data_IF_702247036202
#
_entry.id   IF_702247036202
#
_cell.length_a   1.000
_cell.length_b   1.000
_cell.length_c   1.000
_cell.angle_alpha   90.00
_cell.angle_beta   90.00
_cell.angle_gamma   90.00
#
_symmetry.space_group_name_H-M   'P 1'
#
loop_
_entity.id
_entity.type
_entity.pdbx_description
1 polymer ?
#
# COMPACT_ATOMS: atom_id res chain seq x y z
N UNK A 1 -65.42 -64.93 15.49
CA UNK A 1 -65.70 -64.11 14.70
C UNK A 1 -64.57 -62.88 15.31
N UNK A 2 -63.38 -62.66 14.23
CA UNK A 2 -62.65 -61.62 15.01
C UNK A 2 -63.16 -60.45 14.15
N UNK A 3 -63.04 -59.37 14.81
CA UNK A 3 -63.08 -57.68 14.20
C UNK A 3 -61.50 -57.23 12.99
N UNK A 4 -61.33 -57.03 12.29
CA UNK A 4 -60.42 -56.44 11.53
C UNK A 4 -60.43 -54.71 11.92
N UNK A 5 -59.34 -54.70 12.74
CA UNK A 5 -59.21 -53.09 12.64
C UNK A 5 -58.45 -52.68 11.12
N UNK A 6 -58.95 -51.57 11.10
CA UNK A 6 -57.92 -50.61 9.80
C UNK A 6 -57.31 -49.95 10.36
N UNK A 7 -56.06 -49.68 9.81
CA UNK A 7 -55.41 -48.71 10.58
C UNK A 7 -54.89 -48.01 9.29
N UNK A 8 -55.39 -46.69 9.76
CA UNK A 8 -55.21 -45.15 8.84
C UNK A 8 -53.82 -44.78 9.23
N UNK A 9 -52.89 -44.79 8.21
CA UNK A 9 -51.72 -44.61 7.83
C UNK A 9 -51.94 -42.71 7.21
N UNK A 10 -51.53 -41.42 7.92
CA UNK A 10 -51.75 -40.59 7.64
C UNK A 10 -50.52 -40.16 7.30
N UNK A 11 -50.36 -39.74 6.13
CA UNK A 11 -48.58 -38.81 5.58
C UNK A 11 -49.11 -37.81 5.74
N UNK A 12 -48.33 -37.41 6.32
CA UNK A 12 -48.14 -35.64 7.12
C UNK A 12 -47.14 -35.50 5.47
N UNK A 13 -47.21 -34.89 4.73
CA UNK A 13 -45.89 -34.49 3.47
C UNK A 13 -45.64 -33.13 4.04
N UNK A 14 -44.33 -33.15 4.52
CA UNK A 14 -43.45 -32.51 5.49
C UNK A 14 -42.92 -31.18 3.85
N UNK A 15 -43.63 -30.37 3.57
CA UNK A 15 -42.93 -29.56 2.49
C UNK A 15 -41.64 -28.78 3.18
N UNK A 16 -40.63 -29.47 2.86
CA UNK A 16 -39.36 -28.30 3.64
C UNK A 16 -39.62 -27.18 1.95
N UNK A 17 -39.60 -26.00 2.74
CA UNK A 17 -39.24 -24.87 1.97
C UNK A 17 -37.75 -24.78 2.29
N UNK A 18 -37.04 -25.16 1.28
CA UNK A 18 -35.41 -24.61 1.38
C UNK A 18 -35.66 -23.82 0.90
N UNK A 19 -35.57 -22.52 1.96
CA UNK A 19 -35.02 -20.89 1.31
C UNK A 19 -34.01 -20.61 0.84
N UNK A 20 -33.55 -20.65 -0.86
CA UNK A 20 -33.26 -20.38 -1.72
C UNK A 20 -32.75 -18.74 -1.54
N UNK A 21 -31.62 -18.67 -0.18
CA UNK A 21 -31.57 -17.38 -0.26
C UNK A 21 -29.66 -17.47 -0.20
N UNK A 22 -28.85 -18.56 0.01
CA UNK A 22 -27.73 -18.79 -0.34
C UNK A 22 -26.88 -18.45 -1.61
N UNK A 23 -27.56 -19.16 -2.45
CA UNK A 23 -27.09 -19.42 -3.94
C UNK A 23 -26.73 -17.70 -4.94
N UNK A 24 -27.51 -17.09 -4.56
CA UNK A 24 -27.30 -15.87 -5.61
C UNK A 24 -25.85 -15.08 -5.17
N UNK A 25 -25.30 -14.61 -3.83
CA UNK A 25 -24.25 -14.44 -3.26
C UNK A 25 -23.20 -14.71 -3.66
N UNK A 26 -23.16 -16.47 -3.31
CA UNK A 26 -22.04 -17.15 -3.68
C UNK A 26 -21.67 -17.23 -5.56
N UNK A 27 -22.97 -17.06 -6.18
CA UNK A 27 -22.51 -16.42 -7.67
C UNK A 27 -21.94 -15.31 -7.98
N UNK A 28 -22.21 -14.48 -7.24
CA UNK A 28 -21.67 -13.41 -7.90
C UNK A 28 -19.63 -12.93 -7.49
N UNK A 29 -19.36 -14.06 -6.45
CA UNK A 29 -17.71 -13.96 -6.84
C UNK A 29 -17.25 -14.57 -7.57
N UNK A 30 -18.35 -15.99 -8.02
CA UNK A 30 -17.47 -16.54 -9.12
C UNK A 30 -17.49 -16.48 -10.04
N UNK A 31 -18.75 -15.33 -10.32
CA UNK A 31 -18.78 -14.93 -11.84
C UNK A 31 -17.33 -13.59 -11.47
N UNK A 32 -17.05 -12.79 -10.52
CA UNK A 32 -16.42 -12.35 -10.66
C UNK A 32 -15.09 -12.54 -10.96
N UNK A 33 -15.01 -13.88 -10.42
CA UNK A 33 -13.32 -14.52 -10.28
C UNK A 33 -13.42 -15.11 -11.94
N UNK A 34 -14.10 -15.50 -12.70
CA UNK A 34 -14.51 -16.19 -14.07
C UNK A 34 -14.34 -14.85 -15.30
N UNK A 35 -14.51 -13.90 -15.12
CA UNK A 35 -14.79 -12.23 -15.38
C UNK A 35 -12.83 -11.80 -15.32
N UNK A 36 -12.56 -11.73 -14.17
CA UNK A 36 -11.15 -11.82 -13.37
C UNK A 36 -9.98 -12.88 -14.88
N UNK A 37 -10.77 -14.32 -14.86
CA UNK A 37 -9.74 -15.14 -15.61
C UNK A 37 -10.02 -14.41 -16.83
N UNK A 38 -11.24 -13.90 -17.72
CA UNK A 38 -11.12 -13.78 -19.17
C UNK A 38 -10.28 -12.78 -19.35
N UNK A 39 -9.95 -11.71 -18.55
CA UNK A 39 -9.75 -10.33 -18.93
C UNK A 39 -7.81 -10.50 -18.32
N UNK A 40 -7.61 -11.37 -17.95
CA UNK A 40 -6.11 -11.72 -17.30
C UNK A 40 -5.04 -11.72 -18.32
N UNK A 41 -5.42 -11.93 -19.71
CA UNK A 41 -3.86 -11.94 -20.23
C UNK A 41 -4.27 -10.51 -21.04
N UNK A 42 -4.85 -10.09 -20.90
CA UNK A 42 -5.15 -8.22 -21.28
C UNK A 42 -4.31 -7.51 -20.45
N UNK A 43 -4.99 -7.67 -19.04
CA UNK A 43 -4.31 -7.28 -17.82
C UNK A 43 -2.56 -7.33 -17.95
N UNK A 44 -2.25 -8.22 -18.12
CA UNK A 44 -0.78 -8.45 -18.24
C UNK A 44 -0.01 -7.90 -19.09
N UNK A 45 -1.08 -7.91 -20.60
CA UNK A 45 -0.40 -6.98 -21.36
C UNK A 45 -0.16 -5.39 -21.65
N UNK A 46 -1.43 -4.92 -20.73
CA UNK A 46 -1.31 -3.34 -20.74
C UNK A 46 -0.53 -3.31 -19.37
N UNK A 47 0.24 -4.04 -18.11
CA UNK A 47 0.85 -3.88 -17.22
C UNK A 47 2.43 -3.81 -18.17
N UNK A 48 2.63 -4.82 -18.81
CA UNK A 48 3.59 -4.83 -19.63
C UNK A 48 4.09 -3.43 -20.48
N UNK A 49 3.02 -3.06 -21.10
CA UNK A 49 3.25 -1.93 -21.73
C UNK A 49 3.21 -0.70 -21.62
N UNK A 50 2.61 -0.29 -19.85
CA UNK A 50 3.44 0.32 -18.79
C UNK A 50 4.97 0.31 -18.65
N UNK A 51 5.27 -0.91 -18.36
CA UNK A 51 6.73 -1.24 -17.71
C UNK A 51 7.60 -1.07 -19.17
N UNK A 52 7.22 -0.99 -20.26
CA UNK A 52 8.05 -1.05 -21.05
C UNK A 52 7.95 0.73 -21.87
N UNK A 53 7.19 1.22 -21.44
CA UNK A 53 7.54 3.09 -21.35
C UNK A 53 7.11 3.51 -19.86
N UNK A 54 7.43 4.06 -19.31
CA UNK A 54 7.70 4.32 -18.10
C UNK A 54 7.88 5.32 -18.13
N UNK A 55 7.07 6.17 -17.43
CA UNK A 55 6.79 8.04 -17.12
C UNK A 55 7.42 8.19 -15.74
N UNK A 56 8.44 9.27 -15.44
CA UNK A 56 8.85 9.59 -14.01
C UNK A 56 7.85 10.55 -13.49
N UNK A 57 7.83 10.71 -12.86
CA UNK A 57 6.89 11.83 -11.90
C UNK A 57 6.80 12.71 -12.53
N UNK A 58 5.71 13.17 -12.84
CA UNK A 58 5.26 14.81 -13.18
C UNK A 58 5.19 14.28 -14.46
N UNK A 59 5.66 13.61 -15.11
CA UNK A 59 6.11 13.22 -16.76
C UNK A 59 4.56 12.32 -17.26
N UNK A 60 3.66 11.62 -16.55
CA UNK A 60 3.00 10.42 -16.75
C UNK A 60 1.94 10.78 -17.66
N UNK A 61 2.33 11.39 -18.96
CA UNK A 61 1.35 12.00 -19.94
C UNK A 61 0.57 10.67 -20.95
N UNK A 62 1.41 9.62 -21.55
CA UNK A 62 1.01 8.50 -22.27
C UNK A 62 0.22 7.65 -21.18
N UNK A 63 0.75 7.37 -20.15
CA UNK A 63 0.42 6.52 -19.03
C UNK A 63 -0.93 7.18 -18.80
N UNK A 64 -1.44 8.49 -18.46
CA UNK A 64 -2.32 9.21 -17.98
C UNK A 64 -3.79 8.35 -19.28
N UNK A 65 -3.26 8.78 -20.50
CA UNK A 65 -4.02 9.35 -21.48
C UNK A 65 -4.50 7.71 -21.96
N UNK A 66 -3.46 6.46 -22.14
CA UNK A 66 -4.04 5.06 -21.51
C UNK A 66 -5.34 4.73 -20.66
N UNK A 67 -4.87 4.91 -19.76
CA UNK A 67 -5.97 5.06 -18.83
C UNK A 67 -7.15 5.38 -18.73
N UNK A 68 -7.42 6.99 -19.41
CA UNK A 68 -8.39 7.33 -19.56
C UNK A 68 -8.95 7.13 -20.67
N UNK A 69 -8.30 6.58 -21.67
CA UNK A 69 -8.97 5.82 -23.07
C UNK A 69 -9.64 4.29 -22.27
N UNK A 70 -9.06 3.28 -21.69
CA UNK A 70 -9.36 2.35 -21.14
C UNK A 70 -10.48 2.26 -20.20
N UNK A 71 -10.74 3.66 -19.61
CA UNK A 71 -11.88 3.93 -18.46
C UNK A 71 -12.84 4.20 -19.24
N UNK A 72 -13.09 5.18 -20.09
CA UNK A 72 -13.23 5.15 -21.04
C UNK A 72 -13.95 4.42 -21.63
N UNK A 73 -13.30 3.34 -22.61
CA UNK A 73 -14.32 2.26 -23.13
C UNK A 73 -15.00 1.27 -22.27
N UNK A 74 -14.75 1.44 -20.79
CA UNK A 74 -15.17 0.88 -20.13
C UNK A 74 -16.93 0.97 -19.95
N UNK A 75 -17.12 2.24 -20.66
CA UNK A 75 -18.47 3.14 -19.99
C UNK A 75 -18.21 4.24 -18.99
N UNK A 76 -16.89 4.27 -18.23
CA UNK A 76 -16.83 5.21 -16.89
C UNK A 76 -17.29 6.90 -17.54
N UNK A 77 -17.84 7.22 -16.50
CA UNK A 77 -17.62 8.95 -16.69
C UNK A 77 -15.79 8.89 -16.50
N UNK A 78 -15.08 10.01 -17.15
CA UNK A 78 -13.41 9.47 -16.92
C UNK A 78 -13.53 11.37 -16.56
N UNK A 79 -12.55 11.86 -15.25
CA UNK A 79 -11.43 13.06 -15.64
C UNK A 79 -10.28 13.37 -15.34
N UNK A 80 -9.71 13.63 -16.55
CA UNK A 80 -8.08 13.84 -16.48
C UNK A 80 -7.81 15.56 -15.72
N UNK A 81 -6.48 14.99 -15.81
CA UNK A 81 -5.85 16.44 -14.98
C UNK A 81 -5.87 16.49 -13.64
N UNK A 82 -6.05 15.80 -12.92
CA UNK A 82 -5.63 16.03 -11.19
C UNK A 82 -4.67 16.11 -11.22
N UNK A 83 -3.95 16.85 -10.27
CA UNK A 83 -2.52 16.86 -10.00
C UNK A 83 -1.36 16.69 -10.94
N UNK A 84 -1.85 17.24 -12.02
CA UNK A 84 -1.07 17.62 -13.54
C UNK A 84 -1.55 15.99 -14.61
N UNK A 85 -1.65 14.64 -14.06
CA UNK A 85 -1.59 13.75 -15.34
C UNK A 85 -2.40 12.50 -14.32
N UNK A 86 -3.31 13.04 -13.28
CA UNK A 86 -4.11 11.67 -12.82
C UNK A 86 -5.58 11.39 -13.40
N UNK A 87 -6.08 10.67 -13.08
CA UNK A 87 -7.39 10.18 -13.83
C UNK A 87 -7.95 9.85 -12.93
N UNK A 88 -9.45 9.93 -12.96
CA UNK A 88 -10.41 9.41 -12.02
C UNK A 88 -11.67 8.83 -13.21
N UNK A 89 -11.84 7.98 -13.06
CA UNK A 89 -13.13 6.93 -13.59
C UNK A 89 -14.06 7.21 -12.31
N UNK A 90 -15.05 6.97 -12.99
CA UNK A 90 -16.78 7.54 -12.32
C UNK A 90 -17.55 6.06 -12.65
N UNK A 91 -17.96 4.89 -11.39
CA UNK A 91 -18.76 4.13 -12.15
C UNK A 91 -19.89 4.35 -11.28
N UNK A 92 -21.07 4.73 -11.85
CA UNK A 92 -22.41 4.83 -10.67
C UNK A 92 -22.77 3.63 -10.38
N UNK A 93 -23.67 3.00 -9.60
CA UNK A 93 -24.52 1.80 -9.26
C UNK A 93 -25.81 2.13 -9.50
N UNK A 94 -26.47 1.16 -9.49
CA UNK A 94 -27.94 1.19 -10.32
C UNK A 94 -28.84 1.94 -8.94
N UNK A 95 -28.41 1.88 -7.48
CA UNK A 95 -28.68 2.23 -6.00
C UNK A 95 -28.07 3.64 -5.63
N UNK A 96 -28.64 3.97 -4.25
CA UNK A 96 -27.72 4.64 -3.25
C UNK A 96 -27.06 3.94 -2.52
N UNK A 97 -25.70 4.16 -2.35
CA UNK A 97 -24.89 3.49 -1.29
C UNK A 97 -23.88 4.28 -1.30
N UNK A 98 -22.49 3.74 -0.84
CA UNK A 98 -21.44 4.64 -0.30
C UNK A 98 -20.35 5.20 -1.53
N UNK A 99 -20.00 6.10 -1.51
CA UNK A 99 -19.03 6.30 -2.62
C UNK A 99 -17.57 5.93 -2.15
N UNK A 100 -16.70 4.34 -2.61
CA UNK A 100 -15.71 4.31 -2.67
C UNK A 100 -14.84 4.47 -3.29
N UNK A 101 -13.23 4.74 -3.09
CA UNK A 101 -11.81 5.21 -3.62
C UNK A 101 -11.85 3.80 -4.14
N UNK A 102 -10.87 3.74 -5.08
CA UNK A 102 -10.09 2.35 -5.21
C UNK A 102 -8.42 3.31 -5.95
N UNK A 103 -7.21 3.52 -5.29
CA UNK A 103 -6.41 4.36 -5.70
C UNK A 103 -5.01 2.92 -6.29
N UNK A 104 -4.48 3.73 -7.25
CA UNK A 104 -3.36 3.04 -7.98
C UNK A 104 -2.26 4.16 -8.17
N UNK A 105 -0.98 4.28 -7.89
CA UNK A 105 0.00 5.31 -8.46
C UNK A 105 0.30 4.78 -10.05
N UNK A 106 1.07 5.81 -10.42
CA UNK A 106 1.08 5.72 -12.03
C UNK A 106 2.41 5.94 -12.42
N UNK A 107 3.82 6.71 -11.30
CA UNK A 107 5.14 7.25 -11.86
C UNK A 107 6.00 6.20 -11.84
N UNK A 108 6.90 6.37 -12.57
CA UNK A 108 8.25 5.05 -12.01
C UNK A 108 9.28 5.97 -11.89
N UNK A 109 10.56 5.09 -11.34
CA UNK A 109 11.60 5.93 -10.84
C UNK A 109 12.93 5.99 -11.72
N UNK A 110 13.73 7.28 -11.55
CA UNK A 110 14.93 7.28 -12.39
C UNK A 110 16.02 6.07 -12.18
N UNK A 111 15.66 4.89 -13.31
CA UNK A 111 16.72 3.64 -12.40
C UNK A 111 17.21 3.27 -13.80
N UNK A 112 18.79 3.09 -13.59
CA UNK A 112 19.41 2.67 -14.74
C UNK A 112 20.06 1.06 -14.20
N UNK A 113 19.15 0.62 -13.91
CA UNK A 113 19.39 -0.69 -13.41
C UNK A 113 18.79 -2.12 -14.09
N UNK A 114 19.71 -2.99 -14.48
CA UNK A 114 19.25 -4.11 -15.10
C UNK A 114 18.14 -4.96 -14.90
N UNK A 115 17.33 -3.94 -16.08
CA UNK A 115 15.82 -5.13 -16.22
C UNK A 115 15.76 -6.34 -17.02
N UNK A 116 16.12 -7.38 -16.04
CA UNK A 116 15.73 -8.96 -16.82
C UNK A 116 14.85 -8.93 -17.59
N UNK A 117 14.09 -8.66 -17.98
CA UNK A 117 12.66 -8.94 -18.40
C UNK A 117 12.46 -8.49 -19.93
N UNK A 118 11.76 -9.81 -20.65
CA UNK A 118 11.65 -9.46 -22.55
C UNK A 118 10.88 -8.57 -22.60
N UNK A 119 10.53 -7.99 -21.95
CA UNK A 119 9.21 -6.55 -21.71
C UNK A 119 9.94 -5.51 -20.88
N UNK A 120 11.26 -5.00 -21.17
CA UNK A 120 12.50 -4.20 -20.35
C UNK A 120 12.24 -3.15 -20.85
N UNK A 121 11.92 -1.66 -19.80
CA UNK A 121 11.80 -0.15 -20.34
C UNK A 121 12.85 0.03 -21.37
N UNK A 122 12.48 0.46 -22.42
CA UNK A 122 12.65 1.52 -23.82
C UNK A 122 12.85 2.66 -23.34
N UNK A 123 12.98 2.84 -22.33
CA UNK A 123 12.99 4.53 -21.74
C UNK A 123 14.10 3.99 -20.95
N UNK A 124 15.52 5.10 -21.68
CA UNK A 124 16.55 5.14 -21.23
C UNK A 124 16.70 5.56 -19.40
N UNK A 125 17.39 5.18 -18.54
CA UNK A 125 17.19 5.68 -17.12
C UNK A 125 16.03 5.71 -16.38
N UNK A 126 14.78 5.51 -16.75
CA UNK A 126 13.76 5.11 -16.49
C UNK A 126 13.14 3.63 -16.37
N UNK A 127 12.49 3.29 -15.42
CA UNK A 127 12.03 1.78 -14.64
C UNK A 127 10.78 1.52 -13.73
N UNK A 128 10.21 1.00 -14.08
CA UNK A 128 9.08 0.33 -12.86
C UNK A 128 9.64 -0.30 -12.07
N UNK A 129 10.36 0.37 -10.91
CA UNK A 129 11.38 -0.19 -10.16
C UNK A 129 10.32 -1.16 -8.40
N UNK A 130 9.41 0.16 -8.83
CA UNK A 130 8.94 -0.34 -7.42
C UNK A 130 6.93 -0.86 -7.53
N UNK A 131 6.88 -0.84 -8.59
CA UNK A 131 5.42 -2.14 -8.77
C UNK A 131 4.27 -1.15 -9.63
N UNK A 132 4.29 -0.33 -9.80
CA UNK A 132 2.98 1.15 -9.99
C UNK A 132 2.81 0.66 -11.28
N UNK A 133 3.29 -0.22 -12.27
CA UNK A 133 2.57 -0.77 -13.32
C UNK A 133 1.59 -2.03 -13.20
N UNK A 134 1.63 -2.50 -12.11
CA UNK A 134 1.45 -3.76 -11.80
C UNK A 134 -0.19 -2.87 -10.82
N UNK A 135 0.25 -1.84 -10.03
CA UNK A 135 -1.33 -1.82 -8.95
C UNK A 135 -2.08 -0.63 -10.39
N UNK A 136 -1.69 -0.20 -11.70
CA UNK A 136 -2.52 0.65 -12.34
C UNK A 136 -3.22 -0.73 -12.99
N UNK A 137 -2.62 -1.85 -13.58
CA UNK A 137 -3.29 -3.41 -13.97
C UNK A 137 -4.08 -3.87 -13.22
N UNK A 138 -4.33 -3.69 -12.06
CA UNK A 138 -4.75 -4.36 -11.07
C UNK A 138 -6.19 -3.26 -10.69
N UNK A 139 -5.91 -2.01 -10.66
CA UNK A 139 -6.42 -1.11 -11.00
C UNK A 139 -7.84 -0.62 -11.70
N UNK A 140 -7.26 -1.17 -12.92
CA UNK A 140 -7.81 -1.19 -13.98
C UNK A 140 -8.99 -2.64 -14.36
N UNK A 141 -8.07 -3.26 -13.98
CA UNK A 141 -8.97 -4.91 -13.93
C UNK A 141 -10.35 -4.85 -13.33
N UNK A 142 -9.64 -4.16 -11.75
CA UNK A 142 -11.22 -3.55 -10.86
C UNK A 142 -12.14 -2.93 -11.45
N UNK A 143 -11.89 -2.38 -12.13
CA UNK A 143 -12.50 -1.05 -13.00
C UNK A 143 -13.49 -1.87 -13.41
N UNK A 144 -12.97 -3.11 -14.68
CA UNK A 144 -13.49 -3.66 -15.49
C UNK A 144 -14.73 -4.93 -15.18
N UNK A 145 -14.32 -5.43 -13.86
CA UNK A 145 -15.12 -6.11 -13.44
C UNK A 145 -15.85 -5.88 -12.52
N UNK A 146 -15.92 -4.54 -11.79
CA UNK A 146 -17.30 -3.90 -11.62
C UNK A 146 -18.26 -3.11 -12.90
N UNK A 147 -17.97 -2.69 -13.60
CA UNK A 147 -18.56 -2.40 -14.61
C UNK A 147 -19.00 -3.24 -15.08
N UNK A 148 -18.90 -5.06 -15.62
CA UNK A 148 -19.78 -5.68 -15.81
C UNK A 148 -20.47 -5.76 -15.36
N UNK A 149 -20.32 -5.80 -13.40
CA UNK A 149 -21.15 -5.84 -12.30
C UNK A 149 -21.86 -5.14 -12.11
N UNK A 150 -22.22 -3.54 -12.54
CA UNK A 150 -22.72 -2.26 -12.46
C UNK A 150 -24.00 -2.35 -11.61
N UNK A 151 -25.09 -3.64 -11.82
CA UNK A 151 -26.36 -3.47 -11.70
C UNK A 151 -26.75 -3.98 -9.92
N UNK A 152 -25.47 -4.84 -9.63
CA UNK A 152 -24.83 -5.07 -8.62
C UNK A 152 -24.24 -4.25 -7.11
N UNK A 153 -23.69 -3.24 -7.50
CA UNK A 153 -23.25 -1.66 -7.29
C UNK A 153 -24.48 -0.99 -6.58
N UNK A 154 -24.09 -0.66 -5.12
CA UNK A 154 -24.80 0.83 -4.92
C UNK A 154 -24.12 1.89 -4.66
N UNK A 155 -23.99 2.81 -4.43
CA UNK A 155 -23.72 3.95 -4.52
C UNK A 155 -22.36 4.42 -5.98
N UNK A 156 -21.12 5.03 -5.43
CA UNK A 156 -20.84 5.36 -6.72
C UNK A 156 -18.95 4.95 -6.63
N UNK A 157 -18.63 4.10 -7.78
CA UNK A 157 -16.97 3.67 -7.08
C UNK A 157 -16.33 4.78 -8.19
N UNK A 158 -14.73 5.05 -7.48
CA UNK A 158 -14.29 5.76 -7.61
C UNK A 158 -12.36 5.41 -8.29
N UNK A 159 -12.04 5.09 -9.43
CA UNK A 159 -10.83 4.65 -9.60
C UNK A 159 -10.17 5.90 -9.64
N UNK A 160 -9.22 6.19 -8.71
CA UNK A 160 -8.18 7.47 -8.81
C UNK A 160 -6.98 6.44 -9.23
N UNK A 161 -5.75 7.09 -10.25
CA UNK A 161 -5.05 6.97 -10.77
C UNK A 161 -4.19 8.09 -10.56
N UNK A 162 -2.86 7.75 -9.63
CA UNK A 162 -2.38 9.33 -9.04
C UNK A 162 -0.92 9.33 -9.48
N UNK A 163 -0.73 10.19 -10.22
CA UNK A 163 0.93 10.86 -10.20
C UNK A 163 1.77 11.10 -9.31
N UNK A 164 2.70 11.29 -9.71
CA UNK A 164 3.98 11.86 -8.38
C UNK A 164 3.90 10.83 -6.89
N UNK A 165 3.31 9.34 -6.76
CA UNK A 165 3.67 8.76 -5.46
C UNK A 165 5.36 8.96 -4.82
N UNK A 166 5.71 8.30 -5.66
CA UNK A 166 7.94 8.77 -5.64
C UNK A 166 8.60 10.52 -4.79
N UNK A 167 7.61 10.97 -5.40
CA UNK A 167 7.51 12.28 -5.09
C UNK A 167 6.96 13.24 -3.35
N UNK A 168 5.78 12.26 -3.29
CA UNK A 168 5.42 12.76 -2.18
C UNK A 168 4.39 14.28 -2.26
N UNK A 169 3.86 14.18 -3.29
CA UNK A 169 3.02 15.67 -3.62
C UNK A 169 2.05 15.06 -4.52
N UNK A 170 1.80 13.73 -5.03
CA UNK A 170 0.57 13.57 -5.99
C UNK A 170 -0.82 12.98 -5.20
N UNK A 171 -0.63 12.33 -4.40
CA UNK A 171 -2.07 12.14 -2.79
C UNK A 171 -2.34 13.44 -2.47
N UNK A 172 -1.15 14.31 -1.90
CA UNK A 172 -1.47 15.80 -1.51
C UNK A 172 -2.15 16.47 -2.67
N UNK A 173 -1.51 16.45 -3.30
CA UNK A 173 -2.27 17.72 -4.88
C UNK A 173 -3.83 17.10 -5.29
N UNK A 174 -3.59 16.28 -5.18
CA UNK A 174 -5.48 15.45 -5.08
C UNK A 174 -6.27 15.71 -4.26
N UNK A 175 -5.91 15.43 -2.83
CA UNK A 175 -6.98 15.78 -1.88
C UNK A 175 -7.01 17.30 -1.56
N UNK A 176 -5.93 18.25 -2.03
CA UNK A 176 -6.12 19.58 -1.56
C UNK A 176 -7.38 20.40 -2.94
N UNK A 177 -7.41 19.63 -4.21
CA UNK A 177 -8.52 19.79 -5.45
C UNK A 177 -9.99 19.95 -4.91
N UNK A 178 -10.28 20.84 -5.31
CA UNK A 178 -11.71 20.73 -4.96
C UNK A 178 -12.78 19.35 -5.21
N UNK A 179 -12.53 18.88 -6.74
CA UNK A 179 -13.44 17.47 -6.85
C UNK A 179 -13.36 16.40 -6.11
N UNK A 180 -11.71 16.47 -5.19
CA UNK A 180 -11.66 15.36 -4.19
C UNK A 180 -12.78 15.64 -2.24
N UNK A 181 -13.09 16.65 -2.32
CA UNK A 181 -14.20 16.93 -1.68
C UNK A 181 -15.52 16.97 -2.10
N UNK A 182 -15.82 17.29 -3.65
CA UNK A 182 -17.07 16.93 -4.24
C UNK A 182 -17.06 15.13 -4.44
N UNK A 183 -16.34 14.51 -4.35
CA UNK A 183 -16.96 13.30 -4.62
C UNK A 183 -17.48 12.42 -3.14
N UNK A 184 -17.41 13.20 -1.90
CA UNK A 184 -18.07 13.09 -0.55
C UNK A 184 -17.96 11.43 -0.56
N UNK A 185 -16.66 11.18 -0.27
CA UNK A 185 -15.55 9.66 -0.35
C UNK A 185 -16.38 9.03 1.12
N UNK A 186 -16.68 7.90 1.19
CA UNK A 186 -16.95 7.11 2.47
C UNK A 186 -15.64 6.62 2.76
N UNK A 187 -15.16 5.58 1.74
CA UNK A 187 -14.40 5.15 2.26
C UNK A 187 -13.07 4.91 0.86
N UNK A 188 -12.05 4.94 1.35
CA UNK A 188 -10.94 4.60 -0.08
C UNK A 188 -9.55 3.12 0.38
N UNK A 189 -9.31 2.31 -0.77
CA UNK A 189 -8.50 1.39 -1.06
C UNK A 189 -7.34 1.42 -1.57
N UNK A 190 -6.59 0.91 -0.92
CA UNK A 190 -5.42 0.62 -2.07
C UNK A 190 -4.17 -0.16 -1.93
N UNK A 191 -3.31 -0.75 -2.99
CA UNK A 191 -2.36 -1.65 -2.02
C UNK A 191 -1.08 -1.32 -2.81
N UNK A 192 0.41 -2.28 -2.20
CA UNK A 192 1.16 -2.10 -2.76
C UNK A 192 1.88 -3.88 -2.72
N UNK A 193 2.56 -4.24 -4.24
CA UNK A 193 3.20 -5.30 -3.99
C UNK A 193 4.25 -5.00 -3.77
N UNK A 194 4.65 -6.15 -2.78
CA UNK A 194 6.05 -6.44 -2.00
C UNK A 194 6.67 -7.82 -2.44
N UNK A 195 7.82 -7.83 -1.68
CA UNK A 195 8.44 -8.79 -1.37
C UNK A 195 8.26 -10.32 -0.71
N UNK A 196 6.14 -10.07 -0.59
CA UNK A 196 5.63 -11.67 -0.11
C UNK A 196 5.24 -12.74 -0.80
N UNK A 197 5.18 -14.09 -0.73
CA UNK A 197 4.75 -14.81 -1.90
C UNK A 197 3.52 -14.58 -2.85
N UNK A 198 3.72 -14.85 -3.71
CA UNK A 198 2.61 -14.15 -5.03
C UNK A 198 1.54 -14.58 -4.25
N UNK A 199 0.44 -13.63 -4.28
CA UNK A 199 -0.81 -13.24 -4.01
C UNK A 199 -1.31 -13.55 -2.71
N UNK A 200 -0.23 -13.54 -1.36
CA UNK A 200 -0.36 -13.01 -0.41
C UNK A 200 -0.95 -11.81 -0.29
N UNK A 201 -1.92 -11.79 0.59
CA UNK A 201 -2.52 -10.08 1.11
C UNK A 201 -2.19 -10.17 2.60
N UNK A 202 -1.68 -9.30 3.00
CA UNK A 202 -1.36 -8.95 3.93
C UNK A 202 -1.72 -7.75 4.57
N UNK A 203 -2.06 -7.36 5.75
CA UNK A 203 -2.81 -5.95 5.92
C UNK A 203 -2.55 -6.43 7.66
N UNK A 204 -2.64 -4.62 8.06
CA UNK A 204 -2.95 -4.71 10.03
C UNK A 204 -3.86 -3.57 10.14
N UNK A 205 -4.67 -3.40 11.33
CA UNK A 205 -4.93 -1.67 11.18
C UNK A 205 -4.09 -0.92 12.17
N UNK A 206 -4.19 0.12 12.18
CA UNK A 206 -3.07 1.31 12.80
C UNK A 206 -1.79 1.35 11.48
N UNK A 207 -0.98 1.87 12.36
CA UNK A 207 0.57 2.23 11.40
C UNK A 207 0.92 0.77 10.52
N UNK A 208 1.00 0.88 9.37
CA UNK A 208 1.81 -0.05 8.45
C UNK A 208 3.35 0.05 8.20
N UNK A 209 3.79 1.40 8.34
CA UNK A 209 5.36 1.21 8.52
C UNK A 209 5.79 2.05 9.79
N UNK A 210 7.02 2.03 9.72
CA UNK A 210 7.82 3.34 10.62
C UNK A 210 7.45 4.35 10.45
N UNK A 211 7.38 5.16 11.30
CA UNK A 211 7.82 7.21 11.17
C UNK A 211 9.06 7.02 10.57
N UNK A 212 9.16 7.41 9.38
CA UNK A 212 10.50 8.11 9.03
C UNK A 212 10.80 9.71 9.10
N UNK A 213 11.65 10.15 9.93
CA UNK A 213 12.19 11.45 10.38
C UNK A 213 13.54 11.39 9.17
N UNK A 214 14.52 12.81 8.98
CA UNK A 214 15.08 13.90 8.61
C UNK A 214 15.79 14.69 9.84
N UNK A 215 16.52 13.93 10.35
CA UNK A 215 16.70 15.28 11.41
C UNK A 215 18.22 16.30 10.85
N UNK A 216 18.38 17.45 11.05
CA UNK A 216 19.72 17.57 11.23
C UNK A 216 20.05 18.35 12.34
N UNK A 217 21.40 17.82 12.70
CA UNK A 217 22.20 18.79 13.86
C UNK A 217 22.64 19.68 12.91
N UNK A 218 23.01 21.02 14.10
CA UNK A 218 23.56 22.03 13.36
C UNK A 218 25.05 22.70 14.17
N UNK A 219 26.21 22.74 13.66
CA UNK A 219 27.34 22.97 14.54
C UNK A 219 27.91 24.05 14.04
N UNK A 220 28.75 24.73 14.70
CA UNK A 220 29.55 26.34 14.32
C UNK A 220 30.40 25.90 13.67
N UNK A 221 31.73 26.43 12.98
CA UNK A 221 32.76 26.03 12.11
C UNK A 221 33.83 25.86 12.21
N UNK A 222 34.03 25.58 14.09
CA UNK A 222 34.80 24.65 14.92
C UNK A 222 34.82 23.40 15.06
N UNK A 223 34.00 22.74 14.46
CA UNK A 223 33.25 21.35 15.06
C UNK A 223 33.66 20.83 13.90
N UNK A 224 34.66 19.61 13.67
CA UNK A 224 35.13 18.91 12.11
C UNK A 224 34.83 17.73 11.80
N UNK A 225 34.75 17.45 10.94
CA UNK A 225 34.32 16.12 10.19
C UNK A 225 34.61 15.25 10.84
N UNK A 226 35.79 14.85 11.34
CA UNK A 226 35.81 13.49 12.60
C UNK A 226 35.66 13.55 13.91
N UNK A 227 35.25 14.85 13.91
CA UNK A 227 34.27 15.46 15.36
C UNK A 227 32.82 14.60 14.99
N UNK A 228 32.14 15.10 13.94
CA UNK A 228 30.66 14.52 13.38
C UNK A 228 30.91 12.84 13.27
N UNK A 229 31.82 12.44 13.12
CA UNK A 229 31.76 10.83 13.18
C UNK A 229 31.48 10.00 14.16
N UNK A 230 32.23 10.70 15.60
CA UNK A 230 32.62 10.52 16.71
C UNK A 230 31.25 10.44 17.35
N UNK A 231 30.83 12.15 17.28
CA UNK A 231 29.67 12.33 18.38
C UNK A 231 27.79 11.56 16.84
N UNK A 232 28.08 11.59 15.87
CA UNK A 232 26.86 10.67 15.35
C UNK A 232 26.86 9.90 15.86
N UNK A 233 27.90 8.58 15.65
CA UNK A 233 28.09 7.34 16.58
C UNK A 233 27.30 7.14 18.21
N UNK A 234 28.05 8.34 18.58
CA UNK A 234 27.68 8.43 20.16
C UNK A 234 25.94 8.56 20.55
N UNK A 235 25.74 9.57 19.58
CA UNK A 235 24.52 9.81 19.69
C UNK A 235 23.12 8.48 19.11
N UNK A 236 23.78 8.10 18.20
CA UNK A 236 23.07 6.81 17.65
C UNK A 236 22.62 5.57 18.88
N UNK A 237 24.34 5.31 19.31
CA UNK A 237 24.33 4.22 20.38
C UNK A 237 23.49 4.66 21.40
N UNK A 238 23.60 5.59 21.97
CA UNK A 238 22.31 6.05 23.21
C UNK A 238 20.71 6.38 23.01
N UNK A 239 20.74 6.74 21.49
CA UNK A 239 19.54 6.85 20.84
C UNK A 239 18.42 5.66 20.54
N UNK A 240 19.05 5.04 19.97
CA UNK A 240 18.39 3.67 19.61
C UNK A 240 18.00 2.61 20.48
N UNK A 241 16.38 2.17 20.05
CA UNK A 241 15.99 1.45 20.83
C UNK A 241 15.43 0.00 20.04
N UNK A 242 16.04 -1.11 20.56
CA UNK A 242 15.79 -2.58 19.78
C UNK A 242 15.38 -3.83 20.87
N UNK A 243 14.98 -4.69 20.39
CA UNK A 243 15.04 -6.01 21.06
C UNK A 243 16.82 -6.40 21.44
N UNK A 244 16.87 -7.22 22.39
CA UNK A 244 18.21 -7.40 22.13
C UNK A 244 18.63 -8.48 21.35
N UNK A 245 20.00 -8.24 20.39
CA UNK A 245 19.95 -9.50 19.60
C UNK A 245 19.12 -9.11 17.68
N UNK A 246 18.61 -8.23 17.93
CA UNK A 246 17.40 -7.79 16.95
C UNK A 246 17.99 -6.88 15.85
N UNK A 247 17.77 -6.96 14.66
CA UNK A 247 18.27 -6.16 13.28
C UNK A 247 16.64 -5.91 12.66
N UNK A 248 16.00 -4.87 13.05
CA UNK A 248 15.02 -4.51 12.50
C UNK A 248 15.25 -3.67 10.61
N UNK A 249 16.44 -3.26 10.66
CA UNK A 249 16.84 -2.70 9.50
C UNK A 249 17.47 -3.68 8.50
N UNK A 250 17.56 -4.53 8.87
CA UNK A 250 17.72 -6.06 7.38
C UNK A 250 16.23 -6.26 6.93
N UNK A 251 15.94 -5.23 5.96
CA UNK A 251 14.97 -5.65 5.49
C UNK A 251 14.52 -7.02 4.94
N UNK A 252 15.39 -7.82 4.48
CA UNK A 252 15.36 -9.50 4.15
C UNK A 252 14.29 -9.98 5.52
N UNK A 253 15.04 -9.65 6.53
CA UNK A 253 14.28 -10.32 7.90
C UNK A 253 12.56 -9.96 7.60
N UNK A 254 11.81 -9.10 7.26
CA UNK A 254 10.68 -8.92 7.42
C UNK A 254 10.00 -9.60 6.58
N UNK A 255 10.58 -10.73 6.05
CA UNK A 255 9.66 -11.86 5.29
C UNK A 255 10.02 -12.95 5.92
N UNK A 256 10.72 -13.17 7.21
CA UNK A 256 10.66 -14.25 7.83
C UNK A 256 9.60 -15.03 8.65
N UNK A 257 9.72 -16.26 8.32
CA UNK A 257 7.97 -17.07 9.03
C UNK A 257 8.67 -16.40 10.63
N UNK A 258 9.30 -16.75 11.21
CA UNK A 258 9.69 -17.02 12.92
C UNK A 258 10.41 -15.64 13.39
N UNK A 259 10.69 -14.35 12.37
CA UNK A 259 11.06 -13.17 13.23
C UNK A 259 10.29 -11.70 12.43
N UNK A 260 9.76 -12.15 11.67
CA UNK A 260 9.52 -11.15 10.07
C UNK A 260 7.89 -10.78 10.48
N UNK A 261 7.10 -9.77 9.88
CA UNK A 261 6.28 -9.43 9.90
C UNK A 261 4.70 -10.22 9.95
N UNK A 262 4.99 -11.36 9.92
CA UNK A 262 3.71 -12.07 10.19
C UNK A 262 3.59 -13.24 11.11
N UNK A 263 4.71 -13.03 11.97
CA UNK A 263 5.01 -13.26 13.44
C UNK A 263 4.38 -12.24 14.33
N UNK A 264 3.60 -12.72 15.59
CA UNK A 264 3.07 -12.17 16.63
C UNK A 264 4.39 -11.65 17.69
N UNK A 265 5.40 -12.30 17.34
CA UNK A 265 6.87 -12.06 18.13
C UNK A 265 7.99 -10.90 17.47
N UNK A 266 7.41 -10.53 16.42
CA UNK A 266 8.22 -10.06 15.05
C UNK A 266 9.38 -8.99 16.03
N UNK A 267 10.88 -8.77 15.34
CA UNK A 267 11.55 -8.10 15.65
C UNK A 267 11.61 -6.59 14.68
N UNK A 268 10.48 -6.26 13.98
CA UNK A 268 9.86 -5.52 13.17
C UNK A 268 8.73 -4.64 14.30
N UNK A 269 8.71 -4.30 15.52
CA UNK A 269 8.20 -4.07 16.67
C UNK A 269 8.94 -3.24 17.64
N UNK A 270 8.35 -2.06 18.03
CA UNK A 270 9.13 -1.26 19.37
C UNK A 270 10.37 -1.03 18.80
N UNK A 271 10.77 -0.56 18.20
CA UNK A 271 12.33 0.25 18.05
C UNK A 271 12.03 1.61 17.49
N UNK A 272 13.32 1.80 17.97
CA UNK A 272 14.02 3.41 16.98
C UNK A 272 15.05 3.28 16.35
N UNK A 273 15.29 3.24 14.94
CA UNK A 273 16.32 2.83 14.42
C UNK A 273 16.74 4.02 13.63
N UNK A 274 18.13 4.45 13.88
CA UNK A 274 19.13 5.75 12.76
C UNK A 274 19.92 5.08 12.27
N UNK A 275 19.61 5.39 11.05
CA UNK A 275 20.48 5.04 9.76
C UNK A 275 21.76 4.90 10.32
N UNK A 276 23.04 4.14 9.55
CA UNK A 276 24.63 4.34 10.11
C UNK A 276 25.03 5.43 9.09
N UNK A 277 24.73 5.50 8.05
CA UNK A 277 25.23 6.46 6.80
C UNK A 277 24.37 8.01 7.55
N UNK A 278 25.19 8.79 7.11
CA UNK A 278 24.53 10.05 7.11
C UNK A 278 25.53 11.26 6.47
N UNK A 279 24.82 12.53 6.16
CA UNK A 279 25.58 13.26 4.96
C UNK A 279 26.03 14.73 6.42
N UNK A 280 27.10 14.99 5.81
CA UNK A 280 27.88 16.15 6.54
C UNK A 280 27.67 17.17 5.18
N UNK A 281 27.05 18.27 5.64
CA UNK A 281 27.43 19.60 4.93
C UNK A 281 27.92 20.54 5.65
N UNK A 282 28.42 21.36 5.07
CA UNK A 282 29.65 22.19 5.77
C UNK A 282 30.12 23.80 4.62
N UNK A 283 29.70 25.07 5.50
CA UNK A 283 29.95 26.44 4.48
C UNK A 283 31.09 26.47 5.87
N UNK A 284 31.24 27.97 5.32
CA UNK A 284 32.44 28.97 6.15
C UNK A 284 31.87 29.32 7.93
N UNK A 285 30.94 28.97 8.11
CA UNK A 285 30.41 29.43 8.90
C UNK A 285 29.62 28.48 10.32
N UNK A 286 28.88 26.87 9.71
CA UNK A 286 28.64 25.61 10.13
C UNK A 286 28.98 24.81 9.52
N UNK A 287 28.39 23.57 10.04
CA UNK A 287 28.71 22.02 9.86
C UNK A 287 27.48 21.84 10.12
N UNK A 288 26.69 20.65 9.46
CA UNK A 288 25.89 20.01 9.64
C UNK A 288 25.80 18.57 9.96
N UNK A 289 25.08 17.69 10.08
CA UNK A 289 24.95 16.35 10.20
C UNK A 289 23.26 15.76 9.92
N UNK A 290 23.21 15.37 8.81
CA UNK A 290 22.26 14.90 8.53
C UNK A 290 21.34 13.43 8.66
N UNK A 291 20.75 12.88 9.02
CA UNK A 291 20.21 11.37 9.29
C UNK A 291 18.92 11.10 8.77
N UNK A 292 19.08 9.77 8.61
CA UNK A 292 17.39 9.16 8.99
C UNK A 292 17.28 8.48 10.17
N UNK A 293 15.90 8.85 10.51
CA UNK A 293 15.51 7.53 11.60
C UNK A 293 14.03 7.15 11.32
N UNK A 294 14.00 6.06 12.18
CA UNK A 294 12.38 5.36 12.05
C UNK A 294 12.40 5.00 13.56
N UNK A 295 11.07 5.46 13.83
CA UNK A 295 10.19 5.12 15.05
C UNK A 295 8.86 4.66 14.77
N UNK A 296 8.65 3.40 15.28
CA UNK A 296 7.75 2.44 15.54
C UNK A 296 6.34 3.19 16.52
N UNK A 297 6.56 3.92 17.37
CA UNK A 297 5.43 4.21 18.00
C UNK A 297 5.77 6.24 18.19
N UNK A 298 4.47 6.60 17.94
CA UNK A 298 4.08 8.14 17.66
C UNK A 298 4.62 8.43 18.65
N UNK A 299 4.13 8.72 19.86
CA UNK A 299 4.60 9.20 20.88
C UNK A 299 5.89 8.91 21.89
N UNK A 300 6.72 8.39 21.26
CA UNK A 300 7.62 9.06 21.14
C UNK A 300 8.56 10.15 20.27
N UNK A 301 8.06 10.08 19.33
CA UNK A 301 8.49 11.07 18.46
C UNK A 301 9.57 12.59 19.01
N UNK A 302 7.89 12.63 19.96
CA UNK A 302 8.68 14.62 20.69
C UNK A 302 9.52 13.98 21.78
N UNK A 303 10.10 12.89 22.15
CA UNK A 303 10.85 12.94 22.73
C UNK A 303 12.65 12.54 22.45
N UNK A 304 12.78 12.28 20.81
CA UNK A 304 13.93 12.32 20.13
C UNK A 304 14.58 13.27 20.36
N UNK A 305 14.45 14.61 19.73
CA UNK A 305 15.43 15.92 19.42
C UNK A 305 15.53 15.83 21.36
N UNK A 306 14.83 16.48 21.92
CA UNK A 306 15.39 16.40 23.31
C UNK A 306 16.25 15.59 23.68
N UNK A 307 15.98 14.47 23.52
CA UNK A 307 17.09 13.17 24.33
C UNK A 307 18.45 13.07 23.29
N UNK A 308 18.28 13.72 22.03
CA UNK A 308 19.56 14.13 20.93
C UNK A 308 20.19 15.21 21.56
N UNK A 309 19.51 16.42 22.04
CA UNK A 309 20.03 17.87 22.47
C UNK A 309 21.00 17.04 24.01
N UNK A 310 19.83 16.76 25.02
CA UNK A 310 20.91 15.74 26.07
C UNK A 310 21.93 15.42 25.65
N UNK A 311 21.84 14.56 24.78
CA UNK A 311 23.63 14.13 24.37
C UNK A 311 24.68 14.52 24.41
N UNK A 312 24.27 15.44 23.30
CA UNK A 312 25.11 17.09 22.98
C UNK A 312 25.65 17.92 23.77
N UNK A 313 24.73 18.04 24.84
CA UNK A 313 24.98 19.14 25.62
C UNK A 313 25.48 18.42 26.77
N UNK A 314 25.82 17.11 27.38
CA UNK A 314 26.66 16.12 28.01
C UNK A 314 27.74 15.82 27.27
N UNK A 315 28.23 16.54 25.86
CA UNK A 315 29.58 16.21 25.88
C UNK A 315 30.34 16.78 25.79
N UNK A 316 31.32 16.88 25.09
CA UNK A 316 32.63 17.32 24.78
C UNK A 316 32.29 18.47 24.08
N UNK A 317 31.40 18.39 23.23
CA UNK A 317 31.08 19.01 21.74
C UNK A 317 30.05 19.76 21.99
N UNK A 318 29.45 20.32 23.42
CA UNK A 318 28.18 21.20 24.17
C UNK A 318 28.65 22.91 23.16
N UNK A 319 29.84 23.38 23.79
CA UNK A 319 29.76 24.82 22.52
C UNK A 319 29.91 24.85 21.74
N UNK A 320 29.93 23.83 20.79
CA UNK A 320 30.02 23.80 19.19
C UNK A 320 28.54 24.05 18.92
N UNK A 321 27.75 23.53 19.81
CA UNK A 321 26.38 22.89 19.17
C UNK A 321 25.16 24.47 19.11
N UNK A 322 24.72 24.40 17.64
CA UNK A 322 23.99 25.12 17.86
C UNK A 322 21.95 25.00 17.99
N UNK A 323 21.32 23.56 16.82
CA UNK A 323 20.09 23.70 16.77
C UNK A 323 20.57 21.83 16.78
N UNK A 324 19.24 21.54 16.69
CA UNK A 324 18.48 20.09 16.16
C UNK A 324 17.12 20.40 15.81
N UNK A 325 17.31 19.46 14.88
CA UNK A 325 15.19 19.92 14.19
C UNK A 325 14.86 18.90 13.38
N UNK A 326 13.89 18.60 13.19
CA UNK A 326 13.76 17.67 11.92
C UNK A 326 13.57 18.69 10.66
N UNK A 327 13.96 18.15 9.38
CA UNK A 327 14.05 18.76 7.98
C UNK A 327 13.17 17.85 6.99
N UNK A 328 12.77 16.71 7.35
CA UNK A 328 11.79 15.83 6.89
C UNK A 328 10.68 15.00 8.24
N UNK A 329 10.11 15.34 7.78
CA UNK A 329 8.56 14.32 8.32
C UNK A 329 7.70 13.59 7.59
N UNK A 330 8.01 12.55 6.55
CA UNK A 330 7.10 11.56 6.13
C UNK A 330 6.27 11.31 7.05
N UNK A 331 5.07 11.32 6.72
CA UNK A 331 3.68 10.30 7.02
C UNK A 331 4.42 9.09 7.06
N UNK A 332 3.25 8.59 8.06
CA UNK A 332 3.28 7.17 7.50
C UNK A 332 1.52 6.63 7.66
N UNK A 333 1.47 5.55 6.39
CA UNK A 333 -0.09 5.06 6.33
C UNK A 333 -0.82 4.52 7.44
N UNK A 334 -1.76 5.41 8.03
CA UNK A 334 -2.72 4.82 8.86
C UNK A 334 -4.07 4.01 8.27
N UNK A 335 -3.94 2.65 8.68
CA UNK A 335 -4.89 1.89 8.43
C UNK A 335 -6.31 2.08 9.12
N UNK A 336 -7.12 2.74 8.98
CA UNK A 336 -8.49 2.56 10.08
C UNK A 336 -9.15 1.38 10.32
N UNK A 337 -8.76 1.59 11.98
CA UNK A 337 -8.95 0.31 12.39
C UNK A 337 -10.61 -1.10 12.14
N UNK A 338 -11.25 0.00 12.23
CA UNK A 338 -12.63 -0.62 12.16
C UNK A 338 -12.48 -1.47 10.36
N UNK A 339 -12.30 -0.13 9.49
CA UNK A 339 -12.74 -0.43 8.08
C UNK A 339 -11.53 -1.60 7.80
N UNK A 340 -10.33 -1.77 8.30
CA UNK A 340 -9.31 -2.91 8.26
C UNK A 340 -10.19 -4.24 8.86
N UNK A 341 -10.55 -4.27 9.58
CA UNK A 341 -11.02 -6.01 10.63
C UNK A 341 -12.52 -5.78 9.60
N UNK A 342 -12.88 -5.04 8.89
CA UNK A 342 -14.75 -5.27 8.03
C UNK A 342 -13.53 -5.79 6.42
N UNK A 343 -12.47 -5.19 6.04
CA UNK A 343 -12.43 -6.21 4.88
C UNK A 343 -11.77 -7.02 5.42
N UNK A 344 -10.75 -7.62 6.27
CA UNK A 344 -10.35 -8.70 7.01
C UNK A 344 -11.76 -10.14 6.48
N UNK A 345 -12.44 -9.26 7.61
CA UNK A 345 -13.62 -10.45 7.45
C UNK A 345 -14.61 -10.53 6.30
N UNK A 346 -14.92 -9.57 5.63
CA UNK A 346 -15.57 -9.71 4.01
C UNK A 346 -14.30 -10.41 3.21
N UNK A 347 -12.89 -10.62 2.98
CA UNK A 347 -11.92 -11.38 2.44
C UNK A 347 -12.20 -12.97 3.06
N UNK A 348 -11.90 -13.16 4.17
CA UNK A 348 -12.02 -14.37 4.79
C UNK A 348 -13.51 -15.14 4.96
N UNK A 349 -14.31 -14.19 4.60
CA UNK A 349 -16.00 -14.84 4.60
C UNK A 349 -15.87 -15.85 2.93
N UNK A 350 -15.64 -14.45 2.15
CA UNK A 350 -15.47 -15.23 0.51
C UNK A 350 -14.78 -16.12 0.34
N UNK A 351 -13.10 -16.15 0.82
CA UNK A 351 -12.09 -16.65 -0.09
C UNK A 351 -11.32 -17.59 1.33
N UNK A 352 -12.17 -17.96 2.17
CA UNK A 352 -11.72 -18.71 3.24
C UNK A 352 -10.60 -18.19 4.29
N UNK A 353 -10.12 -18.66 5.63
CA UNK A 353 -8.83 -18.13 6.38
C UNK A 353 -8.26 -17.96 5.55
N UNK A 354 -7.20 -18.56 5.05
CA UNK A 354 -6.37 -18.06 4.02
C UNK A 354 -6.31 -16.85 3.37
N UNK A 355 -7.26 -16.61 3.07
CA UNK A 355 -7.37 -15.19 2.11
C UNK A 355 -6.38 -14.11 2.34
N UNK A 356 -6.03 -13.69 4.16
CA UNK A 356 -5.64 -12.79 4.60
C UNK A 356 -4.52 -12.92 5.36
N UNK A 357 -3.44 -12.87 5.32
CA UNK A 357 -2.18 -12.52 6.46
C UNK A 357 -2.09 -11.56 7.13
N UNK A 358 -2.03 -12.10 8.64
CA UNK A 358 -1.96 -10.69 9.68
C UNK A 358 -0.31 -10.22 9.61
N UNK A 359 -0.32 -8.44 9.37
CA UNK A 359 1.27 -8.34 9.77
C UNK A 359 1.05 -7.78 11.42
N UNK A 360 2.12 -7.92 11.68
CA UNK A 360 2.35 -7.70 12.98
C UNK A 360 3.68 -6.97 13.38
N UNK A 361 4.36 -6.11 12.42
CA UNK A 361 5.59 -5.09 12.54
C UNK A 361 5.16 -4.18 12.17
N UNK A 362 6.23 -3.25 11.96
CA UNK A 362 5.98 -1.53 11.24
C UNK A 362 7.28 -2.09 10.47
N UNK A 363 7.42 -1.84 8.82
CA UNK A 363 9.01 -1.91 8.45
C UNK A 363 9.73 -0.56 8.35
N UNK A 364 11.17 -0.58 8.50
CA UNK A 364 11.51 0.66 8.08
C UNK A 364 11.72 0.82 6.89
N UNK A 365 12.16 1.95 5.96
CA UNK A 365 12.27 2.58 4.81
C UNK A 365 11.21 2.64 3.70
N UNK A 366 10.16 1.95 4.21
CA UNK A 366 9.04 1.74 3.29
C UNK A 366 8.30 3.19 3.64
N UNK A 367 7.16 3.73 2.58
CA UNK A 367 6.35 4.84 2.73
C UNK A 367 5.23 5.06 1.70
N UNK A 368 3.95 5.64 1.56
CA UNK A 368 3.19 5.37 0.79
C UNK A 368 2.84 7.21 1.04
N UNK A 369 2.48 8.05 0.13
CA UNK A 369 1.53 9.39 0.19
C UNK A 369 0.09 9.03 0.19
N UNK A 370 -0.58 7.78 0.32
CA UNK A 370 -1.86 7.48 0.52
C UNK A 370 -2.32 8.06 1.28
N UNK A 371 -1.52 8.22 2.70
CA UNK A 371 -1.52 8.84 3.99
C UNK A 371 -2.63 9.83 4.09
N UNK A 372 -2.29 11.09 2.89
CA UNK A 372 -2.83 12.27 2.82
C UNK A 372 -4.57 12.32 2.65
N UNK A 373 -4.61 10.82 1.53
CA UNK A 373 -6.11 10.65 1.50
C UNK A 373 -6.48 10.02 3.01
N UNK A 374 -5.94 9.15 3.61
CA UNK A 374 -6.30 8.62 5.21
C UNK A 374 -6.61 9.85 6.30
N UNK A 375 -5.88 10.84 6.09
CA UNK A 375 -6.61 12.48 6.93
C UNK A 375 -7.88 12.78 6.64
N UNK A 376 -8.56 12.22 5.30
CA UNK A 376 -9.50 12.81 4.91
C UNK A 376 -10.65 11.89 5.39
N UNK A 377 -10.54 10.76 4.83
CA UNK A 377 -11.14 9.96 4.88
C UNK A 377 -10.55 8.33 5.41
N UNK A 378 -11.39 7.47 5.88
CA UNK A 378 -11.12 5.87 6.52
C UNK A 378 -10.80 5.05 5.31
N UNK A 379 -9.78 5.10 5.26
CA UNK A 379 -8.76 4.35 4.20
C UNK A 379 -8.02 3.12 4.61
N UNK A 380 -8.11 1.74 3.86
CA UNK A 380 -7.02 0.95 3.98
C UNK A 380 -5.71 0.72 2.68
N UNK A 381 -4.99 0.48 3.30
CA UNK A 381 -4.06 0.09 2.42
C UNK A 381 -3.06 -1.50 2.55
N UNK A 382 -3.04 -2.11 1.70
CA UNK A 382 -2.83 -3.76 1.65
C UNK A 382 -1.73 -3.69 1.26
N UNK A 383 -0.59 -5.18 1.82
CA UNK A 383 0.75 -5.23 0.90
C UNK A 383 0.01 -6.63 0.10
N UNK A 384 0.63 -6.78 -0.93
CA UNK A 384 0.39 -8.07 -2.16
C UNK A 384 1.39 -8.38 -2.56
N UNK A 385 2.02 -9.75 -2.04
CA UNK A 385 2.49 -11.00 -2.72
C UNK A 385 3.09 -10.83 -4.01
N UNK A 386 4.51 -10.46 -4.55
CA UNK A 386 4.89 -10.35 -6.00
C UNK A 386 5.62 -11.56 -6.35
N UNK A 387 6.45 -12.16 -5.35
CA UNK A 387 7.59 -12.80 -5.36
C UNK A 387 7.27 -14.20 -5.40
N UNK A 388 7.95 -15.06 -6.36
CA UNK A 388 7.58 -16.46 -6.41
C UNK A 388 9.20 -17.06 -6.49
N UNK A 389 9.75 -17.58 -5.36
CA UNK A 389 10.58 -18.68 -5.78
C UNK A 389 10.97 -19.25 -5.98
N UNK A 390 9.83 -20.45 -6.75
CA UNK A 390 10.28 -21.40 -7.64
C UNK A 390 11.09 -20.97 -9.09
N UNK A 391 10.16 -19.67 -9.29
CA UNK A 391 10.46 -19.17 -10.67
C UNK A 391 11.62 -18.20 -10.03
N UNK A 392 12.25 -17.84 -9.47
CA UNK A 392 13.35 -16.91 -9.00
C UNK A 392 12.87 -15.53 -9.37
N UNK A 393 11.81 -15.15 -9.00
CA UNK A 393 11.21 -13.66 -8.83
C UNK A 393 10.91 -13.34 -7.22
N UNK A 394 11.67 -12.10 -7.60
CA UNK A 394 11.88 -11.09 -6.08
C UNK A 394 11.45 -9.87 -6.13
N UNK A 395 10.41 -9.77 -5.62
CA UNK A 395 9.28 -8.18 -5.73
C UNK A 395 9.90 -7.43 -4.59
N UNK A 396 11.14 -6.95 -4.18
CA UNK A 396 11.64 -6.37 -3.59
C UNK A 396 11.52 -4.98 -4.04
N UNK A 397 11.20 -3.74 -3.81
CA UNK A 397 10.91 -2.74 -4.09
C UNK A 397 12.25 -1.72 -4.42
N UNK A 398 12.13 -1.18 -5.20
CA UNK A 398 13.89 -0.46 -5.27
C UNK A 398 14.70 -1.22 -5.48
N UNK A 399 15.50 -2.43 -5.25
CA UNK A 399 15.71 -3.50 -5.73
C UNK A 399 16.34 -2.98 -7.15
N UNK A 400 17.18 -3.62 -7.38
CA UNK A 400 18.26 -4.12 -8.98
C UNK A 400 17.87 -4.91 -9.77
N UNK A 401 17.41 -5.77 -9.09
CA UNK A 401 16.71 -7.04 -9.68
C UNK A 401 15.15 -6.87 -9.85
N UNK A 402 14.21 -6.03 -9.29
CA UNK A 402 12.98 -6.12 -8.89
C UNK A 402 12.28 -6.51 -10.16
N UNK A 403 11.00 -7.98 -10.00
CA UNK A 403 10.85 -8.62 -10.64
C UNK A 403 9.12 -9.12 -9.86
N UNK A 404 8.27 -8.79 -10.68
CA UNK A 404 6.76 -9.24 -9.85
C UNK A 404 6.27 -10.47 -11.20
N UNK A 405 6.23 -11.96 -10.07
CA UNK A 405 4.93 -12.73 -10.85
C UNK A 405 3.45 -12.18 -11.19
N UNK A 406 3.27 -12.31 -12.29
CA UNK A 406 2.07 -11.98 -12.75
C UNK A 406 0.91 -12.11 -12.29
N UNK A 407 0.85 -13.35 -12.03
CA UNK A 407 -0.40 -14.25 -11.04
C UNK A 407 -0.79 -13.40 -9.86
N UNK A 408 -0.11 -12.51 -9.55
CA UNK A 408 -0.55 -11.48 -8.34
C UNK A 408 -1.33 -10.67 -8.28
N UNK A 409 -1.68 -9.95 -10.16
CA UNK A 409 -2.99 -9.62 -10.94
C UNK A 409 -3.77 -10.14 -10.47
N UNK A 410 -4.24 -11.17 -11.03
CA UNK A 410 -5.06 -11.97 -11.06
C UNK A 410 -6.00 -12.34 -9.68
N UNK A 411 -4.89 -12.72 -9.11
CA UNK A 411 -5.58 -12.75 -7.14
C UNK A 411 -5.96 -11.25 -6.82
N UNK A 412 -5.41 -10.11 -6.32
CA UNK A 412 -5.91 -8.74 -6.34
C UNK A 412 -7.18 -8.49 -6.73
N UNK A 413 -7.12 -8.86 -8.38
CA UNK A 413 -8.27 -8.36 -9.00
C UNK A 413 -9.86 -8.76 -8.30
N UNK A 414 -9.79 -10.25 -8.64
CA UNK A 414 -10.54 -10.80 -7.97
C UNK A 414 -10.89 -10.78 -6.74
N UNK A 415 -10.01 -10.84 -5.73
CA UNK A 415 -10.25 -10.55 -4.34
C UNK A 415 -11.16 -8.80 -3.88
N UNK A 416 -10.60 -8.01 -4.37
CA UNK A 416 -10.57 -6.62 -4.29
C UNK A 416 -11.64 -6.08 -4.83
N UNK A 417 -11.91 -6.55 -6.45
CA UNK A 417 -13.72 -6.42 -6.91
C UNK A 417 -14.36 -7.03 -5.93
N UNK A 418 -14.26 -7.88 -5.27
CA UNK A 418 -14.99 -9.09 -4.27
C UNK A 418 -15.49 -8.04 -3.29
N UNK A 419 -14.30 -7.43 -2.56
CA UNK A 419 -14.36 -6.83 -1.26
C UNK A 419 -15.09 -5.42 -1.53
N UNK A 420 -14.62 -4.87 -2.75
CA UNK A 420 -15.74 -3.73 -3.25
C UNK A 420 -16.95 -3.83 -3.06
N UNK A 421 -17.26 -4.91 -3.79
CA UNK A 421 -18.63 -5.10 -4.30
C UNK A 421 -19.41 -5.57 -2.79
N UNK A 422 -18.78 -6.13 -2.19
CA UNK A 422 -19.52 -6.29 -0.67
C UNK A 422 -20.03 -4.73 -0.09
N UNK A 423 -18.50 -3.99 0.08
CA UNK A 423 -18.12 -2.69 0.80
C UNK A 423 -19.41 -1.88 0.21
N UNK A 424 -19.62 -1.71 -0.98
CA UNK A 424 -20.59 -1.03 -1.65
C UNK A 424 -22.26 -1.60 -1.55
N UNK A 425 -22.20 -2.36 -0.65
CA UNK A 425 -23.82 -3.33 -0.64
C UNK A 425 -23.74 -3.21 0.92
N UNK A 426 -23.00 -2.40 1.62
CA UNK A 426 -23.13 -2.59 3.54
C UNK A 426 -23.75 -1.03 3.53
N UNK A 427 -24.22 -1.21 4.76
CA UNK A 427 -24.49 -0.33 5.42
C UNK A 427 -24.04 0.60 6.09
#
# INVERSE_FOLDING_TARGET
MPLKKHLIVSFLLFSILISCKSSDEENVHQKIEHQTNEIFDSLVKIRRDFHEYPELAGNEKRTSKIIAEYLSNLGLEVKTGFAGHGVIGILRGGKEGKNIAWRADMDALPNDMLDGVPYKSKIEGVQHGCGHDVHMAIGLGIAEVLAKNKESIKGTLYFIFQPEEETFVGAKNIVDNSLFSEMNLDEIYALHVTALPVGQIMVKPNELFAYQKRIKMKFNNKFSKEDAEILYKEIRNKTMRKKDGSSPWEIPKAFDSEIGLVNPNTIFKDYLFMEENFLIDSDDESLDIQAYLYETNQSNLQNILPKIEEIIENSIYKDKFISVSYIQENPTVLNDEKLTNNAINTLTKIYGENAIVMDYGQIPYFNDDFYYYQKEISGVYFLLGGSNAEKGITAMNHAPNFRVDEECIRIAVKSFSSLILERSNSK
#
